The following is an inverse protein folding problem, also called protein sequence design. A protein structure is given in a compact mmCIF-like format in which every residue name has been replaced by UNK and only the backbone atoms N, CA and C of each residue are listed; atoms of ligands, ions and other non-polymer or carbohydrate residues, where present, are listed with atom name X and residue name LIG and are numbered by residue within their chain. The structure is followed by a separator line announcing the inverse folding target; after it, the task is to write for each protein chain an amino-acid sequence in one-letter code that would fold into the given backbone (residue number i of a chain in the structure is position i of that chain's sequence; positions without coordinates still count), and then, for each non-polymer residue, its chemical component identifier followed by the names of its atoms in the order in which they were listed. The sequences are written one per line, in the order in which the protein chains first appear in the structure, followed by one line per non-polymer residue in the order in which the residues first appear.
data_IF_366351471195
#
_entry.id   IF_366351471195
#
_cell.length_a   1.000
_cell.length_b   1.000
_cell.length_c   1.000
_cell.angle_alpha   90.00
_cell.angle_beta   90.00
_cell.angle_gamma   90.00
#
_symmetry.space_group_name_H-M   'P 1'
#
loop_
_entity.id
_entity.type
_entity.pdbx_description
1 polymer ?
#
# COMPACT_ATOMS: atom_id res chain seq x y z
N UNK A 1 15.75 -0.62 -4.99
CA UNK A 1 14.39 -0.36 -4.29
C UNK A 1 13.26 -1.45 -4.63
N UNK A 2 13.28 -2.07 -6.03
CA UNK A 2 12.23 -3.19 -6.40
C UNK A 2 13.02 -4.58 -6.25
N UNK A 3 14.26 -4.06 -5.88
CA UNK A 3 15.36 -5.37 -5.98
C UNK A 3 15.06 -5.95 -4.48
N UNK A 4 15.05 -4.59 -3.70
CA UNK A 4 15.30 -4.95 -2.44
C UNK A 4 13.73 -5.67 -1.89
N UNK A 5 12.96 -5.28 -2.16
CA UNK A 5 11.31 -6.29 -1.81
C UNK A 5 11.31 -7.56 -2.23
N UNK A 6 11.80 -7.88 -3.46
CA UNK A 6 12.30 -9.39 -4.18
C UNK A 6 13.28 -10.22 -3.34
N UNK A 7 14.13 -9.09 -3.02
CA UNK A 7 15.57 -10.01 -2.45
C UNK A 7 15.07 -10.49 -0.90
N UNK A 8 14.34 -9.77 -0.25
CA UNK A 8 13.86 -9.86 1.46
C UNK A 8 13.09 -11.34 1.37
N UNK A 9 11.99 -10.79 0.11
CA UNK A 9 10.88 -12.07 -0.01
C UNK A 9 10.72 -13.19 -0.57
N UNK A 10 12.38 -13.60 -1.84
CA UNK A 10 12.62 -14.63 -3.03
C UNK A 10 11.23 -15.69 -3.26
N UNK A 11 11.96 -16.86 -1.51
CA UNK A 11 11.14 -17.74 -1.73
C UNK A 11 9.32 -17.41 -2.05
N UNK A 12 8.84 -16.69 -1.31
CA UNK A 12 7.89 -16.52 -0.96
C UNK A 12 7.24 -16.47 -2.93
N UNK A 13 7.46 -15.48 -3.78
CA UNK A 13 7.71 -15.21 -5.74
C UNK A 13 7.95 -16.97 -5.91
N UNK A 14 8.38 -17.75 -5.03
CA UNK A 14 8.05 -19.17 -5.85
C UNK A 14 6.97 -20.07 -5.67
N UNK A 15 5.84 -19.38 -5.06
CA UNK A 15 5.12 -19.43 -4.23
C UNK A 15 4.04 -19.51 -5.60
N UNK A 16 2.61 -20.41 -5.98
CA UNK A 16 1.76 -20.38 -6.21
C UNK A 16 1.12 -18.93 -6.74
N UNK A 17 0.47 -18.23 -7.96
CA UNK A 17 -0.06 -17.49 -8.37
C UNK A 17 -1.30 -16.59 -7.42
N UNK A 18 -2.05 -17.57 -6.64
CA UNK A 18 -3.31 -17.91 -5.74
C UNK A 18 -2.71 -17.72 -4.66
N UNK A 19 -1.20 -17.38 -4.23
CA UNK A 19 -0.95 -18.01 -2.89
C UNK A 19 -1.27 -16.34 -2.17
N UNK A 20 -1.64 -15.80 -1.44
CA UNK A 20 -2.15 -14.40 -0.80
C UNK A 20 -0.80 -13.71 -0.62
N UNK A 21 0.23 -14.84 0.14
CA UNK A 21 1.73 -13.05 0.29
C UNK A 21 2.19 -13.26 -1.29
N UNK A 22 1.89 -14.53 -2.15
CA UNK A 22 2.65 -13.60 -3.72
C UNK A 22 2.04 -12.44 -4.34
N UNK A 23 0.46 -12.56 -3.93
CA UNK A 23 -0.45 -11.70 -4.62
C UNK A 23 -0.47 -10.28 -3.75
N UNK A 24 -0.09 -10.45 -2.83
CA UNK A 24 0.16 -9.15 -2.06
C UNK A 24 1.34 -8.69 -1.92
N UNK A 25 2.58 -9.15 -2.49
CA UNK A 25 3.84 -8.65 -2.70
C UNK A 25 3.67 -8.16 -4.25
N UNK A 26 3.39 -8.92 -5.18
CA UNK A 26 3.07 -8.68 -6.97
C UNK A 26 2.35 -7.13 -6.61
N UNK A 27 1.13 -6.85 -5.92
CA UNK A 27 0.35 -5.63 -6.05
C UNK A 27 0.99 -4.50 -5.22
N UNK A 28 1.94 -4.90 -4.30
CA UNK A 28 2.77 -3.85 -3.40
C UNK A 28 3.73 -3.43 -4.75
N UNK A 29 4.68 -4.40 -5.34
CA UNK A 29 5.55 -3.89 -5.64
C UNK A 29 5.01 -2.49 -7.10
N UNK A 30 3.89 -3.15 -7.84
CA UNK A 30 2.90 -2.68 -8.96
C UNK A 30 2.57 -1.16 -8.12
N UNK A 31 2.40 -0.83 -6.60
CA UNK A 31 1.70 0.03 -6.03
C UNK A 31 2.95 1.09 -6.19
N UNK A 32 3.99 0.29 -6.14
CA UNK A 32 5.41 0.99 -5.44
C UNK A 32 6.10 1.60 -7.03
N UNK A 33 5.66 0.80 -7.44
CA UNK A 33 6.05 1.46 -9.28
C UNK A 33 5.12 2.43 -9.77
N UNK A 34 3.80 2.35 -9.71
CA UNK A 34 3.12 3.39 -10.18
C UNK A 34 2.79 4.87 -9.18
N UNK A 35 3.03 4.52 -7.83
CA UNK A 35 2.86 5.47 -6.69
C UNK A 35 3.77 6.36 -6.80
N UNK A 36 5.07 5.88 -6.23
CA UNK A 36 5.97 6.49 -5.16
C UNK A 36 6.82 6.65 -7.15
N UNK A 37 7.03 8.42 -6.75
CA UNK A 37 7.86 9.38 -7.37
C UNK A 37 7.37 9.67 -8.38
N UNK A 38 5.83 9.73 -8.69
CA UNK A 38 4.94 10.10 -9.75
C UNK A 38 4.33 11.66 -9.21
N UNK A 39 5.13 12.48 -9.51
CA UNK A 39 4.21 13.56 -9.76
C UNK A 39 4.01 13.77 -11.56
N UNK A 40 3.36 13.15 -11.88
CA UNK A 40 2.43 13.67 -12.98
C UNK A 40 2.84 14.73 -13.68
N UNK A 41 3.93 14.39 -14.89
CA UNK A 41 4.31 15.75 -15.51
C UNK A 41 3.39 16.04 -16.55
N UNK A 42 3.04 17.38 -16.84
CA UNK A 42 2.62 18.13 -18.02
C UNK A 42 2.49 17.58 -19.65
N UNK A 43 1.70 17.03 -20.19
CA UNK A 43 0.38 17.57 -20.82
C UNK A 43 -0.89 16.89 -20.12
N UNK A 44 -0.91 15.92 -19.32
CA UNK A 44 -2.52 15.22 -19.07
C UNK A 44 -3.21 15.77 -18.16
N UNK A 45 -3.57 16.70 -18.11
CA UNK A 45 -3.95 17.55 -17.14
C UNK A 45 -3.55 18.13 -15.98
N UNK A 46 -4.76 18.79 -15.07
CA UNK A 46 -4.48 19.62 -13.80
C UNK A 46 -3.28 18.87 -13.12
N UNK A 47 -2.40 19.82 -12.21
CA UNK A 47 -1.55 18.83 -11.69
C UNK A 47 -1.23 18.04 -10.80
N UNK A 48 0.08 17.24 -10.75
CA UNK A 48 0.51 17.27 -9.69
C UNK A 48 0.09 16.73 -8.61
N UNK A 49 0.13 15.72 -8.23
CA UNK A 49 -0.40 15.15 -6.88
C UNK A 49 -1.76 16.04 -6.53
N UNK A 50 -2.36 14.83 -5.49
CA UNK A 50 -3.64 15.23 -4.79
C UNK A 50 -3.55 16.00 -3.50
N UNK A 51 -3.96 17.19 -3.37
CA UNK A 51 -3.74 17.52 -1.69
C UNK A 51 -4.98 17.64 -1.07
N UNK A 52 -4.96 17.22 0.20
CA UNK A 52 -6.41 17.35 1.01
C UNK A 52 -5.79 17.77 2.46
N UNK A 53 -6.43 18.31 3.27
CA UNK A 53 -6.58 18.21 4.95
C UNK A 53 -7.17 16.78 5.44
N UNK A 54 -6.12 16.03 6.60
CA UNK A 54 -6.69 14.99 7.09
C UNK A 54 -7.29 15.55 8.37
N UNK A 55 -8.32 14.84 8.69
CA UNK A 55 -9.17 15.08 10.20
C UNK A 55 -8.14 14.33 11.16
N UNK A 56 -7.78 13.27 10.45
CA UNK A 56 -6.79 11.90 11.74
C UNK A 56 -5.75 12.57 12.03
N UNK A 57 -4.69 13.50 11.32
CA UNK A 57 -3.40 13.76 12.02
C UNK A 57 -3.39 15.44 11.98
N UNK A 58 -4.64 15.73 11.85
CA UNK A 58 -4.60 17.31 11.40
C UNK A 58 -3.57 17.82 10.80
N UNK A 59 -3.20 17.84 9.59
CA UNK A 59 -2.46 18.20 8.82
C UNK A 59 -2.53 17.79 7.13
N UNK A 60 -2.17 18.93 6.37
CA UNK A 60 -2.13 18.72 5.20
C UNK A 60 -1.45 18.17 4.30
N UNK A 61 -1.83 17.13 3.46
CA UNK A 61 -1.57 15.49 2.57
C UNK A 61 -1.53 15.88 1.33
N UNK A 62 -0.26 14.99 0.88
CA UNK A 62 -0.24 15.05 -0.57
C UNK A 62 -0.06 13.53 -1.28
N UNK A 63 -0.85 13.28 -1.97
CA UNK A 63 -0.49 11.82 -2.64
C UNK A 63 0.25 10.90 -2.45
N UNK A 64 1.39 11.69 -3.12
CA UNK A 64 2.75 11.39 -3.23
C UNK A 64 3.45 11.07 -1.74
N UNK A 65 3.01 12.35 -1.27
CA UNK A 65 3.81 12.02 0.38
C UNK A 65 2.83 10.99 0.96
N UNK A 66 2.10 10.53 0.80
CA UNK A 66 1.60 9.28 1.41
C UNK A 66 2.09 8.39 0.48
N UNK A 67 2.49 7.92 -0.44
CA UNK A 67 3.07 7.05 -1.40
C UNK A 67 4.31 6.89 -0.57
N UNK A 68 4.95 7.95 -0.68
CA UNK A 68 6.24 8.03 0.52
C UNK A 68 6.44 7.78 1.14
N UNK A 69 5.55 7.79 1.97
CA UNK A 69 5.86 7.56 3.48
C UNK A 69 5.49 6.02 4.08
N UNK A 70 4.16 5.43 2.85
CA UNK A 70 3.64 4.19 3.31
C UNK A 70 4.06 2.81 2.30
N UNK A 71 4.69 3.85 0.95
CA UNK A 71 4.75 2.36 -0.29
C UNK A 71 6.14 2.62 -0.46
N UNK A 72 6.87 3.41 -0.45
CA UNK A 72 8.57 3.31 -0.70
C UNK A 72 9.38 2.50 0.17
N UNK A 73 8.78 2.01 1.02
CA UNK A 73 9.91 1.18 1.87
C UNK A 73 10.05 -0.37 1.60
N UNK A 74 10.64 -1.23 2.08
CA UNK A 74 10.75 -2.55 1.70
C UNK A 74 10.30 -2.73 2.91
N UNK A 75 9.43 -4.08 2.35
CA UNK A 75 8.63 -4.87 3.35
C UNK A 75 9.18 -6.47 2.89
N UNK A 76 8.75 -6.94 4.29
CA UNK A 76 9.42 -8.24 4.45
C UNK A 76 7.91 -9.15 5.52
N UNK A 77 7.45 -10.27 4.93
CA UNK A 77 6.52 -10.93 5.20
C UNK A 77 7.22 -11.91 6.17
N UNK A 78 7.98 -11.69 7.06
CA UNK A 78 8.77 -12.53 8.29
C UNK A 78 7.64 -13.48 8.71
N UNK A 79 6.59 -13.11 9.22
CA UNK A 79 5.84 -14.17 9.28
C UNK A 79 5.32 -15.67 8.51
N UNK A 80 5.34 -15.02 6.88
CA UNK A 80 5.34 -16.36 5.96
C UNK A 80 7.00 -17.01 5.53
N UNK A 81 7.96 -16.11 5.96
CA UNK A 81 9.30 -16.19 5.65
C UNK A 81 9.55 -17.30 6.86
N UNK A 82 9.62 -17.42 7.86
CA UNK A 82 9.95 -18.09 9.33
C UNK A 82 8.86 -19.19 9.37
N UNK A 83 7.60 -19.45 8.97
CA UNK A 83 6.34 -20.16 9.37
C UNK A 83 6.29 -19.77 10.90
N UNK A 84 5.64 -18.62 11.42
CA UNK A 84 5.57 -18.49 12.59
C UNK A 84 4.56 -18.68 13.37
N UNK A 85 4.29 -19.49 14.36
CA UNK A 85 2.74 -20.05 14.51
C UNK A 85 1.80 -18.76 15.25
N UNK A 86 2.27 -17.48 15.33
CA UNK A 86 1.70 -16.41 15.78
C UNK A 86 2.01 -15.10 14.79
N UNK A 87 0.91 -13.92 15.27
CA UNK A 87 1.60 -12.72 14.55
C UNK A 87 3.12 -12.44 15.12
N UNK A 88 3.55 -11.86 13.95
CA UNK A 88 4.90 -11.51 14.55
C UNK A 88 4.85 -10.06 14.89
N UNK A 89 5.58 -9.59 15.78
CA UNK A 89 5.49 -7.87 15.69
C UNK A 89 5.28 -6.59 14.76
N UNK A 90 5.91 -7.50 13.75
CA UNK A 90 5.66 -6.54 12.70
C UNK A 90 4.04 -6.48 12.04
N UNK A 91 3.81 -7.82 12.06
CA UNK A 91 2.27 -7.75 11.83
C UNK A 91 1.56 -6.75 12.65
N UNK A 92 1.70 -7.14 13.75
CA UNK A 92 0.87 -6.80 14.84
C UNK A 92 0.59 -5.24 14.67
N UNK A 93 1.74 -4.65 14.24
CA UNK A 93 2.08 -3.12 13.77
C UNK A 93 1.09 -2.90 12.73
N UNK A 94 1.66 -3.55 11.71
CA UNK A 94 0.57 -4.26 10.41
C UNK A 94 -0.48 -3.12 10.26
N UNK A 95 -1.80 -4.31 10.98
CA UNK A 95 -3.31 -3.99 10.95
C UNK A 95 -3.22 -2.52 11.63
N UNK A 96 -2.65 -1.74 12.64
CA UNK A 96 -3.18 -0.53 13.16
C UNK A 96 -2.57 0.08 11.62
N UNK A 97 -1.53 0.22 11.38
CA UNK A 97 -1.20 0.56 9.88
C UNK A 97 -2.02 0.79 8.99
N UNK A 98 -2.41 -0.23 8.65
CA UNK A 98 -3.71 -0.58 7.77
C UNK A 98 -5.07 0.35 7.36
N UNK A 99 -5.39 0.14 9.03
CA UNK A 99 -6.70 0.85 9.20
C UNK A 99 -6.50 2.65 8.96
N UNK A 100 -5.09 3.11 9.39
CA UNK A 100 -4.37 4.50 9.17
C UNK A 100 -4.62 4.81 7.90
N UNK A 101 -3.58 3.92 6.67
CA UNK A 101 -4.01 4.07 5.46
C UNK A 101 -5.09 3.98 4.71
N UNK A 102 -6.54 3.28 5.19
CA UNK A 102 -7.44 3.42 4.81
C UNK A 102 -8.28 4.80 4.81
N UNK A 103 -8.34 5.02 5.92
CA UNK A 103 -8.52 6.68 6.37
C UNK A 103 -7.88 7.60 5.39
N UNK A 104 -6.91 7.61 5.34
CA UNK A 104 -6.09 8.77 4.52
C UNK A 104 -6.43 8.62 3.04
N UNK A 105 -6.94 7.52 2.58
CA UNK A 105 -7.07 7.13 1.59
C UNK A 105 -8.47 7.92 0.49
N UNK A 106 -9.58 7.31 1.78
CA UNK A 106 -10.95 7.61 2.00
C UNK A 106 -10.93 9.51 1.94
N UNK A 107 -9.71 10.21 2.68
CA UNK A 107 -10.12 11.41 2.53
C UNK A 107 -9.61 12.33 1.33
N UNK A 108 -8.66 11.39 0.84
CA UNK A 108 -7.52 11.77 -0.27
C UNK A 108 -8.90 11.26 -1.65
N UNK A 109 -9.59 10.33 -1.43
CA UNK A 109 -10.89 9.81 -2.66
C UNK A 109 -11.82 11.01 -2.63
N UNK A 110 -12.06 11.53 -1.34
CA UNK A 110 -13.17 12.47 -2.01
C UNK A 110 -12.14 13.64 -1.90
N UNK A 111 -11.28 14.13 -1.93
CA UNK A 111 -10.56 15.25 -2.51
C UNK A 111 -10.63 15.37 -3.49
N UNK A 112 -10.48 14.20 -4.49
CA UNK A 112 -9.58 13.74 -5.83
C UNK A 112 -11.19 13.69 -6.66
N UNK A 113 -11.97 13.41 -6.02
CA UNK A 113 -13.70 12.98 -6.43
C UNK A 113 -14.19 14.41 -6.76
N UNK A 114 -13.91 15.31 -5.39
CA UNK A 114 -14.46 16.91 -5.93
C UNK A 114 -13.74 17.29 -6.68
N UNK A 115 -12.39 17.73 -6.89
CA UNK A 115 -11.43 18.10 -7.98
C UNK A 115 -11.40 17.52 -9.48
N UNK A 116 -12.22 15.95 -9.39
CA UNK A 116 -12.34 15.68 -11.11
C UNK A 116 -10.78 15.03 -10.88
N UNK A 117 -9.70 14.74 -10.37
CA UNK A 117 -8.45 14.49 -10.40
C UNK A 117 -8.49 12.52 -10.85
N UNK A 118 -8.92 12.13 -11.96
CA UNK A 118 -8.83 10.65 -12.50
C UNK A 118 -7.74 9.91 -12.37
N UNK A 119 -6.16 10.37 -12.41
CA UNK A 119 -5.49 9.85 -12.40
C UNK A 119 -5.32 9.27 -10.98
N UNK A 120 -5.17 10.00 -9.66
CA UNK A 120 -5.57 10.02 -8.16
C UNK A 120 -6.05 8.62 -8.23
N UNK A 121 -7.45 8.81 -8.55
CA UNK A 121 -8.69 8.05 -8.14
C UNK A 121 -8.22 7.09 -8.63
N UNK A 122 -7.43 6.57 -9.80
CA UNK A 122 -6.80 5.21 -10.69
C UNK A 122 -6.05 5.25 -9.62
N UNK A 123 -4.93 5.76 -8.86
CA UNK A 123 -3.81 5.55 -8.02
C UNK A 123 -4.40 4.71 -6.48
N UNK A 124 -5.50 5.69 -6.31
CA UNK A 124 -6.08 5.49 -4.70
C UNK A 124 -6.64 4.10 -5.02
N UNK A 125 -7.69 3.81 -5.99
CA UNK A 125 -8.32 2.64 -6.51
C UNK A 125 -7.11 1.13 -6.15
N UNK A 126 -5.95 1.24 -6.95
CA UNK A 126 -4.91 0.25 -6.73
C UNK A 126 -4.47 0.19 -5.40
N UNK A 127 -4.37 1.28 -4.85
CA UNK A 127 -3.47 1.20 -3.53
C UNK A 127 -4.51 0.16 -2.11
N UNK A 128 -6.22 1.08 -2.38
CA UNK A 128 -7.52 -0.06 -1.79
C UNK A 128 -7.04 -1.46 -2.16
N UNK A 129 -7.22 -1.64 -2.95
CA UNK A 129 -6.56 -3.19 -3.59
C UNK A 129 -5.54 -3.93 -2.75
N UNK A 130 -4.34 -3.98 -2.78
CA UNK A 130 -3.07 -3.60 -2.25
C UNK A 130 -3.34 -4.23 -0.92
N UNK A 131 -3.74 -2.93 0.09
CA UNK A 131 -4.14 -2.97 1.53
C UNK A 131 -5.09 -4.10 1.69
N UNK A 132 -5.65 -4.16 0.77
CA UNK A 132 -6.86 -5.74 0.85
C UNK A 132 -6.08 -6.91 1.05
N UNK A 133 -5.28 -7.24 0.26
CA UNK A 133 -4.65 -7.81 0.01
C UNK A 133 -3.43 -8.49 1.05
N UNK A 134 -2.74 -6.98 1.71
CA UNK A 134 -2.44 -7.05 2.52
C UNK A 134 -2.81 -7.71 3.76
N UNK A 135 -4.16 -7.39 4.07
CA UNK A 135 -5.11 -7.81 5.35
C UNK A 135 -5.11 -9.15 5.26
N UNK A 136 -5.46 -9.49 4.42
CA UNK A 136 -6.10 -11.10 3.53
C UNK A 136 -4.88 -11.99 3.87
N UNK A 137 -3.53 -10.70 3.42
CA UNK A 137 -2.17 -11.77 3.41
C UNK A 137 -1.71 -12.44 5.34
N UNK A 138 -2.63 -11.22 5.74
CA UNK A 138 -1.79 -11.71 6.90
C UNK A 138 -2.75 -12.65 8.10
N UNK A 139 -4.47 -11.99 7.80
CA UNK A 139 -5.55 -13.07 8.35
C UNK A 139 -5.22 -14.24 7.96
N UNK A 140 -5.04 -14.78 7.06
CA UNK A 140 -5.11 -16.21 6.52
C UNK A 140 -3.77 -17.02 7.20
N UNK A 141 -2.91 -16.89 7.14
CA UNK A 141 -1.52 -16.53 7.92
C UNK A 141 -2.02 -17.39 9.25
N UNK A 142 -2.57 -16.32 9.98
CA UNK A 142 -2.97 -16.49 11.78
C UNK A 142 -4.07 -16.05 11.75
N UNK A 143 -4.92 -17.02 11.16
CA UNK A 143 -6.51 -16.65 11.26
C UNK A 143 -6.73 -16.30 13.35
N UNK A 144 -6.86 -15.58 13.19
CA UNK A 144 -7.46 -14.89 15.08
C UNK A 144 -8.48 -16.45 15.47
N UNK A 145 -7.53 -16.73 16.49
CA UNK A 145 -8.43 -17.63 17.44
C UNK A 145 -9.45 -17.13 18.29
#
# INVERSE_FOLDING_TARGET
MLRDVYRANRPLFELAETHPARQFLEAFMKCREQCVGRELPPPLGDGIDQHWWSHRDLRGWTFSGFAYTYISFTIELDGWLTDAPERTKSEQGTFARIKEMEQLLDECHAAATTSGNQAVLQMIEQVTEMLALWKQCIELRCPTA
#
